data_IF_441008947477
#
_entry.id   IF_441008947477
#
_cell.length_a   1.000
_cell.length_b   1.000
_cell.length_c   1.000
_cell.angle_alpha   90.00
_cell.angle_beta   90.00
_cell.angle_gamma   90.00
#
_symmetry.space_group_name_H-M   'P 1'
#
loop_
_entity.id
_entity.type
_entity.pdbx_description
1 polymer ?
#
# COMPACT_ATOMS: atom_id res chain seq x y z
N UNK A 1 14.90 -28.60 12.25
CA UNK A 1 13.53 -28.46 13.07
C UNK A 1 12.49 -28.74 11.60
N UNK A 2 12.01 -29.83 12.16
CA UNK A 2 10.34 -30.69 11.34
C UNK A 2 9.14 -29.07 11.45
N UNK A 3 9.49 -28.14 10.65
CA UNK A 3 8.59 -26.91 10.61
C UNK A 3 7.09 -27.44 10.64
N UNK A 4 6.74 -27.10 11.88
CA UNK A 4 5.46 -27.13 11.83
C UNK A 4 4.02 -27.30 10.92
N UNK A 5 4.15 -25.97 10.38
CA UNK A 5 3.29 -25.45 9.11
C UNK A 5 3.53 -26.59 7.89
N UNK A 6 4.06 -27.73 7.77
CA UNK A 6 4.23 -28.90 6.78
C UNK A 6 3.13 -30.03 7.30
N UNK A 7 2.49 -29.91 8.70
CA UNK A 7 1.83 -30.61 9.41
C UNK A 7 0.11 -30.38 9.08
N UNK A 8 -0.51 -28.83 8.72
CA UNK A 8 -1.38 -28.95 8.24
C UNK A 8 -1.46 -28.13 7.14
N UNK A 9 -1.32 -27.68 6.09
CA UNK A 9 -1.53 -27.63 5.08
C UNK A 9 -1.02 -28.79 4.13
N UNK A 10 -2.17 -29.82 4.40
CA UNK A 10 -3.14 -30.86 3.93
C UNK A 10 -3.97 -30.66 3.26
N UNK A 11 -4.82 -29.26 4.18
CA UNK A 11 -6.12 -28.12 4.24
C UNK A 11 -6.04 -27.43 3.82
N UNK A 12 -5.27 -26.64 3.38
CA UNK A 12 -4.94 -25.08 2.64
C UNK A 12 -3.92 -25.23 1.73
N UNK A 13 -4.49 -24.45 0.97
CA UNK A 13 -4.04 -24.07 -0.34
C UNK A 13 -2.41 -23.10 -0.35
N UNK A 14 -1.67 -23.11 0.61
CA UNK A 14 -0.64 -22.60 1.24
C UNK A 14 0.09 -22.74 -0.43
N UNK A 15 0.14 -21.18 -1.06
CA UNK A 15 1.57 -21.06 -2.04
C UNK A 15 2.37 -20.30 -1.25
N UNK A 16 3.60 -20.83 -1.18
CA UNK A 16 5.51 -20.78 -1.18
C UNK A 16 5.45 -19.74 -1.92
N UNK A 17 5.11 -18.39 -2.31
CA UNK A 17 5.46 -17.46 -3.03
C UNK A 17 6.91 -17.62 -3.70
N UNK A 18 7.66 -18.11 -2.96
CA UNK A 18 9.66 -17.87 -2.44
C UNK A 18 9.76 -19.19 -2.78
N UNK A 19 9.36 -20.32 -3.17
CA UNK A 19 9.83 -21.61 -3.41
C UNK A 19 10.85 -21.51 -4.68
N UNK A 20 10.60 -20.39 -5.73
CA UNK A 20 11.27 -20.63 -6.76
C UNK A 20 12.61 -19.60 -7.40
N UNK A 21 12.68 -18.83 -6.06
CA UNK A 21 13.80 -18.04 -5.69
C UNK A 21 14.86 -19.05 -5.24
N UNK A 22 15.66 -19.69 -6.69
CA UNK A 22 17.08 -20.25 -6.08
C UNK A 22 17.89 -19.05 -6.03
N UNK A 23 18.54 -18.93 -4.94
CA UNK A 23 19.65 -18.74 -4.07
C UNK A 23 20.89 -18.42 -4.55
N UNK A 24 20.77 -17.13 -5.97
CA UNK A 24 21.91 -16.57 -6.19
C UNK A 24 21.39 -15.29 -6.53
N UNK A 25 21.39 -14.37 -5.81
CA UNK A 25 21.38 -12.94 -5.79
C UNK A 25 20.36 -12.38 -4.88
N UNK A 26 19.70 -12.40 -4.12
CA UNK A 26 19.10 -12.09 -3.11
C UNK A 26 20.54 -11.60 -1.84
N UNK A 27 21.25 -12.25 -2.00
CA UNK A 27 22.28 -12.05 -0.91
C UNK A 27 22.84 -10.84 -0.67
N UNK A 28 23.23 -10.15 -2.09
CA UNK A 28 23.98 -8.76 -2.66
C UNK A 28 22.76 -7.72 -2.17
N UNK A 29 21.61 -7.82 -2.86
CA UNK A 29 20.58 -6.74 -2.43
C UNK A 29 20.57 -6.61 -0.88
N UNK A 30 20.56 -8.25 0.01
CA UNK A 30 20.22 -8.03 1.12
C UNK A 30 21.43 -7.47 1.55
N UNK A 31 22.46 -7.40 1.37
CA UNK A 31 23.86 -6.79 1.90
C UNK A 31 23.86 -4.92 1.74
N UNK A 32 23.07 -4.43 0.87
CA UNK A 32 23.34 -3.39 0.44
C UNK A 32 21.75 -2.75 1.14
N UNK A 33 21.14 -3.67 1.40
CA UNK A 33 19.68 -3.18 2.51
C UNK A 33 20.44 -3.38 3.97
N UNK A 34 21.24 -3.83 3.99
CA UNK A 34 21.87 -4.51 5.04
C UNK A 34 22.92 -3.59 6.17
N UNK A 35 23.57 -2.72 4.89
CA UNK A 35 24.01 -1.40 5.53
C UNK A 35 23.36 -0.32 5.70
N UNK A 36 21.74 -0.39 5.09
CA UNK A 36 20.63 0.61 5.08
C UNK A 36 20.11 0.15 6.96
N UNK A 37 20.09 -1.21 6.86
CA UNK A 37 19.68 -1.86 8.38
C UNK A 37 20.41 -1.32 9.81
N UNK A 38 22.01 -0.95 9.39
CA UNK A 38 22.38 -0.09 10.27
C UNK A 38 22.25 1.96 10.59
N UNK A 39 21.29 2.03 9.36
CA UNK A 39 20.76 3.58 9.89
C UNK A 39 19.86 3.35 10.68
N UNK A 40 21.20 4.19 11.74
CA UNK A 40 20.17 5.16 13.07
C UNK A 40 19.45 6.50 12.35
N UNK A 41 18.27 6.45 13.18
CA UNK A 41 17.59 7.73 12.80
C UNK A 41 18.28 8.76 12.98
N UNK A 42 18.51 9.95 11.80
CA UNK A 42 19.98 10.71 11.70
C UNK A 42 19.22 11.94 11.48
N UNK A 43 18.87 12.74 11.74
CA UNK A 43 18.00 14.46 11.18
C UNK A 43 18.87 14.84 10.67
N UNK A 44 20.42 14.46 9.99
CA UNK A 44 20.60 15.22 9.24
C UNK A 44 20.89 14.71 8.19
N UNK A 45 20.54 13.53 7.55
CA UNK A 45 19.79 13.13 6.04
C UNK A 45 18.58 13.11 6.38
N UNK A 46 17.87 12.98 7.11
CA UNK A 46 16.52 13.58 6.99
C UNK A 46 16.36 14.97 6.38
N UNK A 47 17.53 16.09 7.39
CA UNK A 47 17.13 17.17 6.66
C UNK A 47 17.85 17.27 4.87
N UNK A 48 18.88 16.70 4.52
CA UNK A 48 19.20 16.47 3.01
C UNK A 48 18.26 15.86 2.44
N UNK A 49 16.98 15.35 2.78
CA UNK A 49 15.70 14.50 1.97
C UNK A 49 14.89 15.85 1.98
N UNK A 50 14.78 16.47 3.13
CA UNK A 50 13.64 17.86 2.70
C UNK A 50 13.77 18.70 1.97
N UNK A 51 15.45 19.00 1.48
CA UNK A 51 15.75 20.03 1.07
C UNK A 51 15.47 19.48 -0.61
N UNK A 52 15.72 18.21 -0.74
CA UNK A 52 15.76 17.89 -1.68
C UNK A 52 14.29 17.88 -2.76
N UNK A 53 13.51 17.61 -1.65
CA UNK A 53 12.13 17.37 -1.75
C UNK A 53 11.76 18.76 -1.95
N UNK A 54 12.38 20.11 -1.46
CA UNK A 54 11.39 21.36 -1.82
C UNK A 54 12.56 21.73 -3.26
N UNK A 55 13.24 21.39 -3.55
CA UNK A 55 13.59 22.16 -4.88
C UNK A 55 12.52 21.26 -5.96
N UNK A 56 12.49 19.89 -5.50
CA UNK A 56 11.42 19.24 -6.96
C UNK A 56 9.86 20.09 -6.87
N UNK A 57 9.83 20.59 -5.31
CA UNK A 57 8.40 21.15 -4.97
C UNK A 57 8.62 22.55 -5.37
N UNK A 58 9.06 23.28 -5.79
CA UNK A 58 9.32 24.83 -6.45
C UNK A 58 9.41 24.37 -8.31
N UNK A 59 9.77 23.17 -8.34
CA UNK A 59 9.68 22.85 -9.97
C UNK A 59 8.38 21.93 -10.09
N UNK A 60 6.90 22.43 -9.28
CA UNK A 60 5.86 21.92 -9.21
C UNK A 60 5.99 19.97 -9.80
N UNK A 61 6.78 19.37 -9.50
CA UNK A 61 7.08 17.99 -9.11
C UNK A 61 6.74 17.35 -8.56
N UNK A 62 5.59 17.25 -7.88
CA UNK A 62 4.93 17.03 -6.61
C UNK A 62 4.97 15.40 -6.31
N UNK A 63 5.12 14.35 -6.81
CA UNK A 63 4.98 13.07 -6.87
C UNK A 63 6.61 13.22 -6.49
N UNK A 64 7.78 13.79 -7.37
CA UNK A 64 9.17 13.16 -7.12
C UNK A 64 9.42 14.42 -5.81
N UNK A 65 9.02 15.45 -5.17
CA UNK A 65 9.17 16.03 -3.87
C UNK A 65 8.60 14.53 -2.49
N UNK A 66 7.37 14.35 -2.72
CA UNK A 66 6.83 13.59 -1.79
C UNK A 66 7.54 11.88 -1.70
N UNK A 67 8.06 11.74 -2.46
CA UNK A 67 9.07 11.13 -2.55
C UNK A 67 10.41 10.83 -1.35
N UNK A 68 10.51 12.31 -1.85
CA UNK A 68 11.94 12.63 -1.05
C UNK A 68 11.37 13.16 0.42
N UNK A 69 10.40 13.59 0.39
CA UNK A 69 9.61 14.06 2.08
C UNK A 69 9.58 12.18 2.31
N UNK A 70 9.03 11.48 1.68
CA UNK A 70 8.98 9.94 2.53
C UNK A 70 10.35 9.72 3.04
N UNK A 71 11.36 9.22 1.93
CA UNK A 71 12.57 9.18 2.49
C UNK A 71 13.61 9.84 3.35
N UNK A 72 13.11 11.04 3.61
CA UNK A 72 12.84 11.85 5.05
C UNK A 72 12.50 11.39 5.98
N UNK A 73 11.59 10.96 6.18
CA UNK A 73 10.90 10.08 7.06
C UNK A 73 11.88 8.68 7.64
N UNK A 74 12.35 8.12 6.69
CA UNK A 74 12.78 7.01 6.91
C UNK A 74 13.72 7.15 7.91
N UNK A 75 14.80 8.49 8.12
CA UNK A 75 15.93 9.21 8.58
C UNK A 75 15.42 9.94 9.60
N UNK A 76 14.41 10.04 10.02
CA UNK A 76 13.67 11.41 10.86
C UNK A 76 14.02 10.35 12.54
N UNK A 77 14.30 11.17 13.44
CA UNK A 77 13.72 10.73 14.74
C UNK A 77 12.46 10.89 14.99
N UNK A 78 12.09 9.53 15.72
CA UNK A 78 10.69 9.84 16.26
C UNK A 78 10.53 11.13 16.99
N UNK A 79 9.23 11.58 16.79
CA UNK A 79 8.56 12.96 17.85
C UNK A 79 9.82 14.46 16.96
N UNK A 80 10.58 14.51 15.96
CA UNK A 80 11.51 15.37 15.83
C UNK A 80 11.04 16.21 14.61
N UNK A 81 11.40 17.97 15.00
CA UNK A 81 10.94 18.73 14.33
C UNK A 81 10.84 18.18 12.54
N UNK A 82 11.98 17.69 12.29
CA UNK A 82 11.90 16.64 11.18
C UNK A 82 11.15 15.89 10.58
N UNK A 83 10.64 15.06 11.52
CA UNK A 83 9.05 14.09 11.34
C UNK A 83 7.85 15.01 10.97
N UNK A 84 7.89 16.32 11.63
CA UNK A 84 6.85 16.88 11.44
C UNK A 84 7.05 17.89 10.08
N UNK A 85 8.47 18.36 10.01
CA UNK A 85 8.85 19.05 8.58
C UNK A 85 7.99 18.34 7.69
N UNK A 86 8.45 16.84 7.75
CA UNK A 86 7.90 15.77 6.78
C UNK A 86 6.42 15.89 6.06
N UNK A 87 6.04 15.34 7.47
CA UNK A 87 4.57 14.95 7.56
C UNK A 87 3.88 16.77 6.56
N UNK A 88 4.12 17.88 7.16
CA UNK A 88 3.58 18.73 6.69
C UNK A 88 4.40 19.16 4.99
N UNK A 89 5.25 19.08 4.63
CA UNK A 89 5.75 19.15 3.44
C UNK A 89 5.11 17.85 1.94
N UNK A 90 4.56 16.33 2.92
CA UNK A 90 4.10 15.37 2.26
C UNK A 90 2.62 15.83 2.00
N UNK A 91 2.34 16.76 3.05
CA UNK A 91 0.23 17.52 3.10
C UNK A 91 0.51 18.43 1.85
N UNK A 92 1.74 19.37 1.51
CA UNK A 92 1.87 20.77 0.77
C UNK A 92 1.59 19.21 -0.45
N UNK A 93 2.30 18.34 -0.59
CA UNK A 93 2.10 17.74 -2.60
C UNK A 93 0.72 17.23 -2.39
N UNK A 94 -0.13 16.57 -1.40
CA UNK A 94 -1.11 15.98 -1.47
C UNK A 94 -2.39 16.90 -1.73
N UNK A 95 -1.82 18.12 -1.37
CA UNK A 95 -3.25 18.74 -1.12
C UNK A 95 -3.16 19.86 -2.81
N UNK A 96 -1.86 19.77 -3.59
CA UNK A 96 -2.09 20.01 -4.82
C UNK A 96 -2.40 19.15 -5.86
N UNK A 97 -2.38 17.64 -5.47
CA UNK A 97 -2.78 16.56 -6.39
C UNK A 97 -4.29 15.94 -5.65
N UNK A 98 -4.59 17.16 -5.10
CA UNK A 98 -6.60 16.61 -4.61
C UNK A 98 -6.84 15.19 -3.85
N UNK A 99 -5.80 15.33 -2.95
CA UNK A 99 -5.93 13.89 -2.16
C UNK A 99 -6.23 14.24 -0.58
N UNK A 100 -7.65 14.70 -0.51
CA UNK A 100 -7.57 15.74 0.64
C UNK A 100 -7.69 14.61 2.22
N UNK A 101 -8.13 13.67 1.94
CA UNK A 101 -8.70 13.16 3.20
C UNK A 101 -7.28 12.86 3.71
N UNK A 102 -5.71 12.44 2.80
CA UNK A 102 -3.92 12.18 3.33
C UNK A 102 -4.29 13.48 3.71
N UNK A 103 -4.19 14.11 2.43
CA UNK A 103 -3.43 15.46 3.21
C UNK A 103 -3.56 16.17 4.98
N UNK A 104 -5.50 15.84 5.29
CA UNK A 104 -5.81 15.68 6.85
C UNK A 104 -4.78 14.52 7.80
N UNK A 105 -4.71 13.88 7.49
CA UNK A 105 -3.88 12.69 7.99
C UNK A 105 -2.22 13.23 8.10
N UNK A 106 -2.10 13.43 7.34
CA UNK A 106 -0.74 13.96 7.11
C UNK A 106 -0.38 15.36 8.31
N UNK A 107 -1.45 16.18 8.20
CA UNK A 107 -1.48 17.36 8.97
C UNK A 107 -1.60 16.62 10.43
N UNK A 108 -2.86 16.15 10.91
CA UNK A 108 -2.39 15.51 12.24
C UNK A 108 -1.06 14.41 12.49
N UNK A 109 -0.45 13.91 12.26
CA UNK A 109 0.60 13.56 12.09
C UNK A 109 1.80 14.25 12.91
N UNK A 110 1.62 14.91 11.27
CA UNK A 110 2.77 16.33 11.91
C UNK A 110 2.30 17.40 13.04
N UNK A 111 1.33 17.36 13.43
CA UNK A 111 0.89 17.55 14.79
C UNK A 111 0.99 16.63 16.28
N UNK A 112 0.95 15.71 15.77
CA UNK A 112 1.44 14.92 17.22
C UNK A 112 3.14 14.87 17.40
N UNK A 113 4.23 15.42 16.45
CA UNK A 113 5.10 15.72 16.34
C UNK A 113 5.70 17.00 16.90
N UNK A 114 7.19 16.88 16.99
CA UNK A 114 7.39 18.38 17.41
C UNK A 114 7.58 19.73 16.59
N UNK A 115 6.33 20.23 16.37
CA UNK A 115 5.93 21.10 15.31
C UNK A 115 6.29 22.41 15.13
N UNK A 116 7.50 23.15 14.71
CA UNK A 116 7.96 24.17 14.78
C UNK A 116 6.49 25.30 14.79
N UNK A 117 6.75 26.24 15.78
CA UNK A 117 5.29 27.45 15.57
C UNK A 117 4.99 28.08 14.20
N UNK A 118 6.83 28.69 13.94
CA UNK A 118 6.00 28.89 12.27
C UNK A 118 5.38 28.28 10.71
N UNK A 119 5.36 26.68 10.96
CA UNK A 119 4.80 25.66 10.45
C UNK A 119 3.06 25.80 10.86
N UNK A 120 2.43 26.18 11.82
CA UNK A 120 1.26 26.43 12.32
C UNK A 120 0.24 27.12 11.64
N UNK A 121 0.47 28.43 11.40
CA UNK A 121 -0.37 28.93 10.57
C UNK A 121 -0.77 28.73 9.19
N UNK A 122 0.57 27.95 8.18
CA UNK A 122 0.61 27.39 7.15
C UNK A 122 -0.36 25.95 7.28
N UNK A 123 -0.50 25.08 8.04
CA UNK A 123 -1.00 24.05 8.03
C UNK A 123 -2.83 24.25 8.39
N UNK A 124 -3.16 25.38 9.13
CA UNK A 124 -4.18 25.57 9.30
C UNK A 124 -5.00 25.97 7.92
N UNK A 125 -4.51 26.84 7.20
CA UNK A 125 -4.57 27.06 6.46
C UNK A 125 -4.72 25.96 5.23
N UNK A 126 -4.40 24.61 4.69
CA UNK A 126 -4.07 23.78 4.40
C UNK A 126 -5.33 23.03 4.58
N UNK A 127 -5.58 23.02 6.17
CA UNK A 127 -6.92 22.30 6.46
C UNK A 127 -8.09 23.24 5.87
N UNK A 128 -8.53 24.32 6.09
CA UNK A 128 -9.68 25.11 5.24
C UNK A 128 -9.54 25.21 3.86
N UNK A 129 -8.37 24.86 3.12
CA UNK A 129 -8.43 24.37 1.75
C UNK A 129 -8.75 23.42 1.60
N UNK A 130 -8.25 22.31 1.94
CA UNK A 130 -8.99 20.99 2.16
C UNK A 130 -10.48 21.07 2.01
N UNK A 131 -10.84 21.58 3.41
CA UNK A 131 -12.44 21.38 3.35
C UNK A 131 -13.17 21.88 2.95
N UNK A 132 -12.98 23.33 1.93
CA UNK A 132 -13.31 24.12 1.39
C UNK A 132 -13.56 23.24 -0.45
N UNK A 133 -12.82 22.84 -0.45
CA UNK A 133 -12.61 21.73 -2.17
C UNK A 133 -13.55 20.60 -1.99
N UNK A 134 -13.37 19.83 -0.53
CA UNK A 134 -14.60 19.02 -0.63
C UNK A 134 -15.67 18.90 -0.20
N UNK A 135 -16.12 20.04 -0.13
CA UNK A 135 -17.41 20.76 0.39
C UNK A 135 -17.97 20.84 -1.11
N UNK A 136 -17.16 21.50 -1.80
CA UNK A 136 -17.10 22.39 -3.62
C UNK A 136 -17.45 20.84 -4.58
N UNK A 137 -17.04 19.76 -3.93
CA UNK A 137 -16.59 18.54 -4.93
C UNK A 137 -17.79 17.89 -5.01
N UNK A 138 -19.08 17.27 -6.06
CA UNK A 138 -19.88 16.72 -6.28
C UNK A 138 -19.73 14.88 -5.80
N UNK A 139 -18.95 14.33 -5.53
CA UNK A 139 -17.98 13.00 -5.73
C UNK A 139 -18.00 12.38 -4.59
N UNK A 140 -17.20 13.78 -3.58
CA UNK A 140 -16.52 13.61 -2.23
C UNK A 140 -17.82 13.00 -1.00
N UNK A 141 -19.05 13.08 -1.44
CA UNK A 141 -20.17 12.40 -0.30
C UNK A 141 -19.81 10.57 -0.70
N UNK A 142 -19.69 10.17 -1.91
CA UNK A 142 -19.49 8.91 -1.96
C UNK A 142 -18.07 8.44 -2.13
N UNK A 143 -16.89 9.17 -1.83
CA UNK A 143 -15.81 8.89 -1.71
C UNK A 143 -15.58 8.69 -0.29
N UNK A 144 -16.12 9.05 0.43
CA UNK A 144 -15.87 9.17 1.92
C UNK A 144 -16.80 7.75 2.44
N UNK A 145 -18.05 7.49 1.36
CA UNK A 145 -18.27 6.13 2.16
C UNK A 145 -17.88 5.12 1.34
N UNK A 146 -17.03 5.32 0.67
CA UNK A 146 -16.06 3.97 -0.10
C UNK A 146 -14.78 3.57 1.34
N UNK A 147 -14.57 4.50 1.21
CA UNK A 147 -13.28 4.15 2.36
C UNK A 147 -13.71 3.96 4.32
N UNK A 148 -15.14 3.77 4.36
CA UNK A 148 -15.06 3.13 5.78
C UNK A 148 -14.52 1.94 6.16
N UNK A 149 -13.91 1.06 5.45
CA UNK A 149 -13.38 0.25 6.12
C UNK A 149 -12.17 0.48 6.13
N UNK A 150 -11.31 0.75 7.78
CA UNK A 150 -10.15 0.51 7.99
C UNK A 150 -9.83 -0.85 8.85
N UNK A 151 -9.18 -1.82 8.15
CA UNK A 151 -8.79 -3.06 8.97
C UNK A 151 -8.29 -2.53 10.82
N UNK A 152 -8.21 -3.54 11.10
CA UNK A 152 -7.75 -3.01 12.65
C UNK A 152 -6.77 -4.34 13.02
N UNK A 153 -5.44 -4.22 13.70
CA UNK A 153 -5.45 -5.13 14.73
C UNK A 153 -5.78 -5.91 15.66
N UNK A 154 -5.55 -7.71 15.71
CA UNK A 154 -6.47 -7.97 16.28
C UNK A 154 -6.15 -7.95 17.93
N UNK A 155 -4.76 -7.09 17.85
CA UNK A 155 -4.42 -7.22 19.58
C UNK A 155 -3.66 -5.49 19.27
N UNK A 156 -3.39 -5.33 20.91
CA UNK A 156 -2.37 -3.98 20.79
C UNK A 156 -1.11 -3.57 19.62
N UNK A 157 -1.54 -2.64 19.30
CA UNK A 157 -0.23 -1.64 18.52
C UNK A 157 0.79 -1.96 19.63
N UNK A 158 2.20 -2.39 18.56
CA UNK A 158 3.32 -2.21 19.60
C UNK A 158 3.90 -0.67 20.14
N UNK A 159 4.52 -0.52 20.85
CA UNK A 159 4.90 0.78 21.25
C UNK A 159 5.70 2.16 19.73
N UNK A 160 6.49 0.97 19.69
CA UNK A 160 7.58 1.46 18.70
C UNK A 160 7.20 1.13 17.23
N UNK A 161 6.41 0.47 16.59
CA UNK A 161 5.56 0.26 15.76
C UNK A 161 3.68 0.09 15.43
N UNK A 162 3.17 1.29 15.61
CA UNK A 162 1.87 1.34 15.72
C UNK A 162 1.12 0.36 14.82
N UNK A 163 1.52 0.20 13.91
CA UNK A 163 1.17 -0.81 12.55
C UNK A 163 1.30 -2.05 12.80
N UNK A 164 2.09 -2.44 13.64
CA UNK A 164 2.16 -4.03 13.87
C UNK A 164 1.76 -4.20 15.41
N UNK A 165 0.94 -5.40 15.95
CA UNK A 165 0.67 -5.97 17.12
C UNK A 165 1.66 -6.05 17.90
N UNK A 166 1.51 -6.37 19.32
CA UNK A 166 2.53 -6.50 20.19
C UNK A 166 3.33 -7.74 20.33
N UNK A 167 2.22 -8.96 20.03
CA UNK A 167 2.25 -9.94 19.79
C UNK A 167 3.47 -10.34 19.04
N UNK A 168 4.43 -9.55 18.40
CA UNK A 168 5.12 -9.88 17.23
C UNK A 168 6.21 -9.36 17.86
N UNK A 169 7.51 -9.45 17.09
CA UNK A 169 8.49 -8.50 16.99
C UNK A 169 9.33 -8.86 15.90
N UNK A 170 10.28 -7.58 15.38
CA UNK A 170 11.05 -7.71 14.61
C UNK A 170 12.76 -8.44 15.13
N UNK A 171 12.82 -9.61 14.80
CA UNK A 171 14.14 -9.98 14.67
C UNK A 171 15.33 -10.19 13.47
N UNK A 172 16.31 -10.61 13.93
CA UNK A 172 17.02 -10.53 12.50
C UNK A 172 18.49 -11.82 12.71
N UNK A 173 18.38 -12.59 11.29
CA UNK A 173 19.05 -13.42 11.83
C UNK A 173 19.66 -13.80 10.19
N UNK A 174 21.32 -14.21 10.18
CA UNK A 174 21.43 -14.61 8.31
C UNK A 174 20.71 -15.47 7.74
N UNK A 175 20.02 -15.66 7.74
CA UNK A 175 19.08 -16.70 6.90
C UNK A 175 17.95 -16.06 6.53
N UNK A 176 16.92 -15.23 7.24
CA UNK A 176 15.93 -15.04 6.70
C UNK A 176 16.56 -13.08 6.79
N UNK A 177 17.41 -12.53 7.70
CA UNK A 177 17.49 -11.01 7.67
C UNK A 177 16.35 -10.60 8.18
N UNK A 178 16.02 -9.41 8.20
CA UNK A 178 14.83 -8.73 9.12
C UNK A 178 13.47 -9.51 9.25
N UNK A 179 13.11 -10.13 10.23
CA UNK A 179 11.73 -10.68 9.86
C UNK A 179 11.28 -10.65 11.52
N UNK A 180 10.03 -11.12 11.37
CA UNK A 180 8.67 -10.91 12.01
C UNK A 180 8.81 -12.51 12.76
N UNK A 181 8.84 -12.22 14.20
CA UNK A 181 8.53 -13.43 14.79
C UNK A 181 7.58 -12.97 15.99
N UNK A 182 6.78 -14.16 16.15
CA UNK A 182 5.87 -14.12 17.60
C UNK A 182 6.37 -14.33 18.82
N UNK A 183 5.66 -13.99 19.34
CA UNK A 183 6.33 -14.03 21.18
C UNK A 183 5.11 -15.16 21.44
N UNK A 184 4.02 -15.17 21.33
CA UNK A 184 3.24 -16.37 21.40
C UNK A 184 2.59 -17.02 20.57
N UNK A 185 1.68 -18.29 20.93
CA UNK A 185 0.27 -18.84 20.16
C UNK A 185 -0.17 -17.96 19.45
N UNK A 186 -0.70 -17.98 18.37
CA UNK A 186 -1.55 -16.62 17.93
C UNK A 186 -2.69 -17.45 16.67
N UNK A 187 -3.87 -17.85 17.32
CA UNK A 187 -5.17 -18.44 16.31
C UNK A 187 -4.94 -17.93 15.20
N UNK A 188 -5.24 -18.72 14.20
CA UNK A 188 -5.46 -18.52 12.99
C UNK A 188 -6.77 -17.49 12.69
N UNK A 189 -6.22 -16.78 11.68
CA UNK A 189 -7.20 -15.57 11.50
C UNK A 189 -7.28 -14.15 12.29
N UNK A 190 -6.23 -14.34 12.87
CA UNK A 190 -5.48 -12.68 13.71
C UNK A 190 -5.09 -11.75 12.62
N UNK A 191 -5.58 -10.61 12.61
CA UNK A 191 -4.61 -9.57 12.33
C UNK A 191 -3.46 -9.12 13.22
N UNK A 192 -1.70 -9.12 12.40
CA UNK A 192 -0.95 -9.21 13.28
C UNK A 192 0.25 -7.90 12.71
N UNK A 193 -0.73 -7.74 11.44
CA UNK A 193 0.11 -6.24 10.54
C UNK A 193 -0.40 -5.87 10.41
N UNK A 194 -0.43 -4.31 9.97
CA UNK A 194 -1.40 -3.59 9.31
C UNK A 194 -0.81 -1.82 8.55
N UNK A 195 -0.42 -2.49 7.26
CA UNK A 195 0.20 -1.31 6.72
C UNK A 195 -0.67 -0.36 5.97
N UNK A 196 -0.50 0.59 6.05
CA UNK A 196 -1.75 1.71 5.02
C UNK A 196 -0.66 1.48 4.08
N UNK A 197 -1.23 1.37 2.67
CA UNK A 197 -0.72 1.93 1.67
C UNK A 197 -0.45 2.75 1.32
N UNK A 198 1.01 3.18 1.39
CA UNK A 198 2.08 4.36 0.78
C UNK A 198 1.67 4.13 -0.76
N UNK A 199 0.46 5.46 -0.92
CA UNK A 199 0.79 5.41 -2.45
C UNK A 199 1.81 4.79 -3.55
N UNK A 200 1.27 3.62 -4.03
CA UNK A 200 2.48 3.08 -4.48
C UNK A 200 2.89 3.81 -5.61
N UNK A 201 3.84 4.92 -6.03
CA UNK A 201 4.14 5.86 -6.87
C UNK A 201 4.07 4.75 -8.24
N UNK A 202 3.09 5.01 -8.60
CA UNK A 202 2.58 4.82 -10.03
C UNK A 202 3.85 5.11 -11.13
N UNK A 203 4.20 4.18 -11.27
CA UNK A 203 5.25 4.82 -12.17
C UNK A 203 4.37 5.19 -13.79
N UNK A 204 3.84 6.59 -13.65
CA UNK A 204 3.14 6.77 -15.27
C UNK A 204 3.94 6.52 -16.43
N UNK A 205 4.86 5.84 -16.55
CA UNK A 205 5.57 5.69 -17.71
C UNK A 205 5.64 4.40 -18.04
N UNK A 206 4.28 4.03 -18.00
CA UNK A 206 4.00 2.40 -18.62
C UNK A 206 4.13 1.97 -20.11
N UNK A 207 5.05 3.24 -20.69
CA UNK A 207 5.38 2.65 -22.49
C UNK A 207 6.49 2.15 -22.49
N UNK A 208 7.37 1.55 -21.11
CA UNK A 208 8.60 1.19 -21.61
C UNK A 208 8.93 -0.07 -21.93
N UNK A 209 9.52 -0.87 -22.74
CA UNK A 209 9.85 -1.65 -23.56
C UNK A 209 10.09 -2.69 -22.05
N UNK A 210 10.17 -3.77 -22.64
CA UNK A 210 10.85 -4.92 -21.74
C UNK A 210 12.13 -4.51 -21.27
N UNK A 211 13.04 -4.42 -21.74
CA UNK A 211 14.55 -3.96 -21.45
C UNK A 211 14.61 -2.40 -20.92
N UNK A 212 13.77 -1.88 -21.19
CA UNK A 212 13.68 -0.37 -20.62
C UNK A 212 13.08 -0.53 -19.09
N UNK A 213 12.14 -1.49 -18.50
CA UNK A 213 11.86 -1.82 -17.20
C UNK A 213 12.57 -2.78 -16.42
N UNK A 214 13.27 -3.64 -17.35
CA UNK A 214 14.55 -4.61 -16.92
C UNK A 214 15.80 -3.38 -16.40
N UNK A 215 16.00 -2.46 -17.09
CA UNK A 215 17.06 -1.60 -16.72
C UNK A 215 16.35 -0.89 -15.46
N UNK A 216 15.00 -0.06 -15.91
CA UNK A 216 14.70 0.59 -14.66
C UNK A 216 14.63 -0.26 -13.00
N UNK A 217 14.22 -1.43 -13.29
CA UNK A 217 14.48 -2.68 -12.21
C UNK A 217 15.36 -2.16 -11.61
N UNK A 218 16.03 -2.66 -12.43
CA UNK A 218 18.07 -2.83 -12.13
C UNK A 218 18.83 -1.54 -11.14
N UNK A 219 18.39 -0.37 -12.39
CA UNK A 219 18.84 0.67 -11.58
C UNK A 219 18.56 1.66 -10.68
N UNK A 220 17.07 1.56 -10.55
CA UNK A 220 16.47 1.76 -9.79
C UNK A 220 16.42 1.20 -8.43
N UNK A 221 15.86 -0.47 -7.90
CA UNK A 221 15.63 -1.50 -7.09
C UNK A 221 17.01 -2.20 -7.30
N UNK A 222 18.06 -2.35 -7.81
CA UNK A 222 18.69 -3.22 -8.27
C UNK A 222 18.27 -4.67 -8.47
N UNK A 223 17.00 -4.77 -9.11
CA UNK A 223 16.42 -5.78 -9.42
C UNK A 223 17.06 -6.64 -10.77
N UNK A 224 17.39 -7.71 -10.78
CA UNK A 224 17.51 -8.35 -11.78
C UNK A 224 16.02 -8.84 -12.60
N UNK A 225 15.22 -8.18 -13.21
CA UNK A 225 14.27 -9.08 -13.90
C UNK A 225 14.66 -9.97 -14.83
N UNK A 226 14.28 -11.17 -15.00
CA UNK A 226 14.58 -12.40 -15.78
C UNK A 226 13.52 -12.37 -16.78
N UNK A 227 12.15 -11.69 -16.56
CA UNK A 227 10.94 -12.23 -16.69
C UNK A 227 10.91 -11.51 -18.65
N UNK A 228 10.57 -12.64 -19.49
CA UNK A 228 9.81 -12.06 -20.62
C UNK A 228 8.77 -11.72 -21.27
N UNK A 229 7.63 -12.08 -20.33
CA UNK A 229 6.35 -11.78 -20.15
C UNK A 229 6.08 -10.36 -19.81
N UNK A 230 7.30 -9.48 -18.98
CA UNK A 230 6.63 -8.15 -18.84
C UNK A 230 6.21 -7.33 -19.69
N UNK A 231 4.67 -7.36 -19.93
CA UNK A 231 3.89 -6.46 -21.04
C UNK A 231 2.91 -5.98 -19.84
N UNK A 232 2.84 -4.71 -20.25
CA UNK A 232 1.78 -4.00 -19.40
C UNK A 232 0.62 -4.90 -20.06
N UNK A 233 0.03 -5.95 -19.84
CA UNK A 233 -1.45 -6.51 -20.20
C UNK A 233 -2.72 -5.35 -20.90
N UNK A 234 -2.70 -4.91 -21.49
CA UNK A 234 -3.35 -4.05 -22.43
C UNK A 234 -4.01 -5.09 -23.07
N UNK A 235 -5.06 -6.26 -22.25
CA UNK A 235 -6.01 -6.41 -22.83
C UNK A 235 -7.19 -4.98 -22.78
N UNK A 236 -7.19 -4.79 -24.02
CA UNK A 236 -7.97 -3.44 -24.11
C UNK A 236 -9.22 -3.82 -23.21
N UNK A 237 -9.70 -2.78 -22.66
CA UNK A 237 -10.97 -3.07 -21.78
C UNK A 237 -11.98 -2.98 -22.77
N UNK A 238 -12.93 -4.09 -23.59
CA UNK A 238 -13.71 -3.70 -24.67
C UNK A 238 -15.19 -3.48 -23.31
N UNK A 239 -15.96 -2.37 -22.86
CA UNK A 239 -17.04 -2.27 -22.41
C UNK A 239 -18.02 -3.15 -22.49
N UNK A 240 -17.88 -3.50 -24.08
CA UNK A 240 -19.20 -4.14 -24.25
C UNK A 240 -19.06 -5.59 -24.32
N UNK A 241 -17.80 -6.26 -24.12
CA UNK A 241 -17.64 -7.65 -24.06
C UNK A 241 -17.68 -8.04 -22.05
N UNK A 242 -17.18 -7.01 -21.66
CA UNK A 242 -17.22 -6.63 -20.11
C UNK A 242 -19.05 -6.95 -19.39
N UNK A 243 -20.03 -6.64 -20.03
CA UNK A 243 -21.26 -5.83 -19.77
C UNK A 243 -21.88 -7.03 -20.27
N UNK A 244 -21.50 -7.79 -21.29
CA UNK A 244 -22.00 -8.78 -22.21
C UNK A 244 -22.00 -10.34 -21.56
N UNK A 245 -20.91 -10.39 -20.76
CA UNK A 245 -20.34 -11.27 -19.91
C UNK A 245 -21.10 -12.03 -18.87
N UNK A 246 -21.35 -13.66 -18.86
CA UNK A 246 -23.22 -13.78 -17.83
C UNK A 246 -22.46 -13.89 -16.52
N UNK A 247 -20.94 -13.82 -16.05
CA UNK A 247 -20.65 -14.28 -14.98
C UNK A 247 -20.97 -12.65 -14.40
N UNK A 248 -20.37 -11.57 -15.17
CA UNK A 248 -20.99 -10.36 -14.77
C UNK A 248 -22.83 -9.99 -14.79
N UNK A 249 -22.77 -10.42 -15.87
CA UNK A 249 -24.56 -10.37 -15.45
C UNK A 249 -25.41 -11.21 -14.66
N UNK A 250 -24.81 -12.21 -13.80
CA UNK A 250 -25.32 -12.69 -12.81
C UNK A 250 -24.91 -12.16 -11.47
N UNK A 251 -23.73 -11.78 -11.50
CA UNK A 251 -23.52 -10.83 -10.05
C UNK A 251 -24.15 -9.84 -9.67
N UNK A 252 -24.22 -9.15 -11.00
CA UNK A 252 -24.96 -7.63 -10.94
C UNK A 252 -26.44 -7.96 -10.43
N UNK A 253 -27.36 -8.78 -11.35
CA UNK A 253 -28.58 -9.28 -10.74
C UNK A 253 -28.74 -10.11 -9.19
N UNK A 254 -27.80 -10.73 -8.85
CA UNK A 254 -27.66 -11.58 -7.49
C UNK A 254 -26.83 -10.97 -6.17
N UNK A 255 -26.41 -10.06 -6.66
CA UNK A 255 -25.06 -9.37 -5.63
C UNK A 255 -25.85 -9.07 -4.23
N UNK A 256 -27.12 -8.46 -3.98
CA UNK A 256 -28.10 -8.18 -3.02
C UNK A 256 -29.14 -9.75 -2.57
N UNK A 257 -28.99 -10.62 -3.06
CA UNK A 257 -29.38 -11.85 -2.36
C UNK A 257 -28.35 -13.02 -1.32
N UNK A 258 -28.94 -12.68 -0.33
CA UNK A 258 -28.17 -12.99 0.68
C UNK A 258 -28.27 -14.65 0.62
N UNK A 259 -29.41 -15.86 0.24
CA UNK A 259 -29.69 -17.05 0.46
C UNK A 259 -28.41 -17.41 -0.78
N UNK A 260 -28.01 -16.68 -1.98
CA UNK A 260 -27.20 -17.42 -2.83
C UNK A 260 -25.90 -16.90 -3.34
N UNK A 261 -25.34 -17.08 -1.83
CA UNK A 261 -23.87 -16.06 -2.03
C UNK A 261 -22.95 -17.22 -2.43
N UNK A 262 -22.83 -18.21 -2.50
CA UNK A 262 -22.11 -19.42 -3.34
C UNK A 262 -22.13 -19.04 -4.64
N UNK A 263 -23.07 -18.67 -4.93
CA UNK A 263 -22.95 -18.84 -6.73
C UNK A 263 -22.95 -17.01 -7.10
N UNK A 264 -23.00 -16.28 -6.71
CA UNK A 264 -22.27 -15.08 -6.48
C UNK A 264 -21.01 -14.79 -6.39
N UNK A 265 -19.97 -15.37 -5.03
CA UNK A 265 -18.73 -15.36 -5.23
C UNK A 265 -18.01 -16.41 -6.14
N UNK A 266 -18.91 -17.72 -7.10
CA UNK A 266 -18.22 -18.23 -8.06
C UNK A 266 -18.35 -17.39 -9.30
N UNK A 267 -19.61 -16.79 -8.97
CA UNK A 267 -19.63 -15.86 -10.83
C UNK A 267 -18.45 -14.79 -10.76
N UNK A 268 -18.28 -13.95 -9.26
CA UNK A 268 -16.88 -13.05 -9.21
C UNK A 268 -15.76 -13.96 -9.51
N UNK A 269 -15.32 -14.91 -9.01
CA UNK A 269 -13.66 -15.36 -9.24
C UNK A 269 -13.36 -15.81 -11.08
N UNK A 270 -15.06 -16.02 -11.50
CA UNK A 270 -15.05 -16.65 -13.10
C UNK A 270 -14.72 -15.19 -14.22
N UNK A 271 -15.65 -13.82 -13.11
CA UNK A 271 -15.42 -12.59 -13.96
C UNK A 271 -13.61 -12.18 -13.70
N UNK A 272 -13.72 -12.55 -12.34
CA UNK A 272 -12.12 -11.83 -11.55
C UNK A 272 -11.00 -12.76 -12.64
N UNK A 273 -11.11 -13.93 -13.09
CA UNK A 273 -10.25 -14.88 -13.25
C UNK A 273 -10.12 -14.49 -15.36
N UNK A 274 -11.19 -13.75 -15.70
CA UNK A 274 -11.11 -13.59 -16.89
C UNK A 274 -11.22 -12.18 -17.42
N UNK A 275 -11.57 -11.15 -16.48
CA UNK A 275 -11.53 -9.98 -16.70
C UNK A 275 -10.13 -9.15 -16.00
N UNK A 276 -9.82 -9.80 -14.84
CA UNK A 276 -9.35 -9.23 -13.86
C UNK A 276 -7.69 -8.60 -13.91
N UNK A 277 -7.60 -9.24 -15.03
CA UNK A 277 -5.99 -8.75 -15.50
C UNK A 277 -6.22 -7.78 -16.48
N UNK A 278 -7.27 -6.91 -17.33
CA UNK A 278 -7.23 -6.46 -17.86
C UNK A 278 -6.99 -4.94 -17.29
N UNK A 279 -6.98 -3.65 -18.10
CA UNK A 279 -7.23 -2.20 -16.95
C UNK A 279 -8.57 -2.09 -16.68
N UNK A 280 -7.99 -1.91 -15.44
CA UNK A 280 -9.15 -1.40 -14.27
C UNK A 280 -10.39 -0.55 -14.78
N UNK A 281 -11.39 -1.23 -14.35
CA UNK A 281 -12.80 -0.52 -15.19
C UNK A 281 -13.94 -0.67 -13.93
N UNK A 282 -14.80 0.55 -13.73
CA UNK A 282 -16.24 0.19 -12.77
C UNK A 282 -16.79 -0.95 -12.59
N UNK A 283 -16.73 -2.07 -13.70
CA UNK A 283 -17.58 -3.38 -13.91
C UNK A 283 -16.35 -4.38 -12.83
N UNK A 284 -14.61 -4.39 -13.16
CA UNK A 284 -14.22 -4.81 -12.36
C UNK A 284 -14.06 -4.30 -11.14
N UNK A 285 -14.10 -3.48 -10.86
CA UNK A 285 -14.43 -2.26 -9.47
C UNK A 285 -15.67 -2.83 -8.61
N UNK A 286 -16.79 -3.06 -9.25
CA UNK A 286 -18.36 -3.41 -9.13
C UNK A 286 -17.81 -4.62 -8.69
N UNK A 287 -17.44 -5.72 -9.24
CA UNK A 287 -17.73 -7.13 -9.26
C UNK A 287 -16.38 -7.84 -7.86
N UNK A 288 -15.13 -6.78 -7.94
CA UNK A 288 -14.16 -6.93 -6.52
C UNK A 288 -14.80 -6.74 -5.23
N UNK A 289 -15.77 -5.50 -5.38
CA UNK A 289 -16.30 -4.92 -4.52
C UNK A 289 -17.42 -6.31 -3.60
N UNK A 290 -18.49 -6.51 -4.45
CA UNK A 290 -19.21 -7.57 -4.34
C UNK A 290 -18.51 -9.09 -3.88
N UNK A 291 -17.39 -9.47 -4.66
CA UNK A 291 -16.52 -10.49 -4.16
C UNK A 291 -16.15 -10.46 -1.94
N UNK A 292 -15.52 -9.25 -2.17
CA UNK A 292 -15.26 -8.79 -0.82
C UNK A 292 -15.97 -8.38 0.08
N UNK A 293 -17.27 -8.32 -0.61
CA UNK A 293 -18.54 -8.01 1.29
C UNK A 293 -19.33 -9.75 1.04
N UNK A 294 -19.22 -10.32 -0.23
CA UNK A 294 -19.38 -11.45 0.07
C UNK A 294 -18.76 -12.50 1.18
N UNK A 295 -17.23 -12.63 0.81
CA UNK A 295 -16.22 -13.51 1.89
C UNK A 295 -16.17 -12.39 3.20
N UNK A 296 -16.58 -11.24 3.23
CA UNK A 296 -16.61 -10.82 5.05
C UNK A 296 -18.44 -11.49 5.32
N UNK A 297 -19.38 -11.78 5.01
CA UNK A 297 -20.73 -12.52 4.72
C UNK A 297 -20.28 -13.95 5.72
N UNK A 298 -19.37 -14.50 4.61
CA UNK A 298 -19.01 -16.09 4.51
C UNK A 298 -18.26 -16.57 5.78
N UNK A 299 -17.20 -15.53 6.35
CA UNK A 299 -16.57 -15.80 7.91
C UNK A 299 -16.99 -15.55 8.95
N UNK A 300 -18.74 -15.87 8.98
CA UNK A 300 -19.90 -14.69 10.21
C UNK A 300 -20.18 -15.81 10.60
N UNK A 301 -19.56 -17.26 9.75
CA UNK A 301 -20.68 -18.45 11.06
C UNK A 301 -19.98 -19.56 11.35
#
# INVERSE_FOLDING_TARGET
MNNLWKKEAERTEYVNLFASVKDSGLDEMCIELFTLGKSQKDNLQSTEWLVNGNNYFCQNKWYKAMECYRKSLCFAQAGSANEALAYSNISACLLRLNWFNETLHCIELARQSNLPDRVKPTLKQRVIDCLRRMLMSPSYPVYERMHKFKPKLSYNADEDYPCMANVVEIQRNDIFGRHLVAKCDIPVGQTVLMEEDIPLIRDDNDNRSIEQRKTFLKLRWGIDCKCEKCVPIRASFDKKVTTSDLSYKYVVENHKNTNDFANVVKNCIRFLETFGRSQWSPEIEFVFNVYGQCLRMGFGN
#
